data_IF_128812702676
#
_entry.id   IF_128812702676
#
_cell.length_a   1.000
_cell.length_b   1.000
_cell.length_c   1.000
_cell.angle_alpha   90.00
_cell.angle_beta   90.00
_cell.angle_gamma   90.00
#
_symmetry.space_group_name_H-M   'P 1'
#
loop_
_entity.id
_entity.type
_entity.pdbx_description
1 polymer ?
#
# COMPACT_ATOMS: atom_id res chain seq x y z
N UNK A 1 -14.15 32.88 -3.06
CA UNK A 1 -13.23 32.72 -3.91
C UNK A 1 -11.92 33.57 -4.00
N UNK A 2 -10.64 32.70 -3.70
CA UNK A 2 -9.46 33.75 -3.88
C UNK A 2 -9.20 33.51 -5.38
N UNK A 3 -8.80 34.78 -5.79
CA UNK A 3 -8.18 34.53 -6.90
C UNK A 3 -7.14 34.33 -7.36
N UNK A 4 -6.37 33.81 -8.16
CA UNK A 4 -4.67 33.83 -8.23
C UNK A 4 -4.30 34.93 -8.51
N UNK A 5 -3.36 35.77 -7.62
CA UNK A 5 -3.31 37.00 -7.99
C UNK A 5 -2.21 37.39 -9.31
N UNK A 6 -1.39 36.03 -9.42
CA UNK A 6 -0.64 35.86 -10.97
C UNK A 6 -1.24 35.71 -11.98
N UNK A 7 -2.25 34.38 -12.33
CA UNK A 7 -2.96 34.13 -13.69
C UNK A 7 -4.45 34.45 -13.83
N UNK A 8 -4.79 35.14 -12.56
CA UNK A 8 -6.00 35.43 -12.67
C UNK A 8 -7.81 34.48 -12.28
N UNK A 9 -6.86 33.33 -12.39
CA UNK A 9 -8.17 32.04 -12.00
C UNK A 9 -8.71 31.56 -10.56
N UNK A 10 -9.75 31.29 -11.01
CA UNK A 10 -10.43 31.11 -9.54
C UNK A 10 -10.57 30.08 -9.59
N UNK A 11 -10.48 29.35 -7.94
CA UNK A 11 -10.56 27.98 -8.08
C UNK A 11 -12.01 27.99 -7.17
N UNK A 12 -13.47 27.12 -7.74
CA UNK A 12 -14.80 27.08 -7.38
C UNK A 12 -14.99 26.34 -6.92
N UNK A 13 -15.89 26.21 -5.39
CA UNK A 13 -16.43 25.77 -4.58
C UNK A 13 -17.69 25.07 -4.78
N UNK A 14 -17.77 24.42 -5.46
CA UNK A 14 -19.42 23.50 -6.21
C UNK A 14 -19.70 22.44 -4.75
N UNK A 15 -21.47 22.52 -4.75
CA UNK A 15 -21.84 21.49 -4.17
C UNK A 15 -22.51 20.52 -6.05
N UNK A 16 -22.48 19.39 -6.08
CA UNK A 16 -23.07 18.96 -7.19
C UNK A 16 -24.19 17.24 -6.64
N UNK A 17 -25.42 17.50 -7.71
CA UNK A 17 -25.79 16.33 -7.21
C UNK A 17 -26.21 14.79 -8.10
N UNK A 18 -26.72 13.94 -8.21
CA UNK A 18 -26.08 13.15 -9.01
C UNK A 18 -25.83 12.92 -10.55
N UNK A 19 -25.58 12.43 -11.45
CA UNK A 19 -25.64 12.52 -12.80
C UNK A 19 -24.64 13.00 -13.73
N UNK A 20 -23.54 13.93 -13.14
CA UNK A 20 -22.64 14.62 -14.41
C UNK A 20 -21.13 14.09 -14.05
N UNK A 21 -21.00 13.01 -14.26
CA UNK A 21 -19.63 12.18 -14.23
C UNK A 21 -19.54 11.32 -13.17
N UNK A 22 -20.18 11.10 -11.49
CA UNK A 22 -20.33 10.79 -10.72
C UNK A 22 -21.32 9.96 -9.95
N UNK A 23 -20.08 8.77 -9.95
CA UNK A 23 -21.48 7.34 -9.63
C UNK A 23 -21.75 7.36 -8.13
N UNK A 24 -23.03 8.01 -8.22
CA UNK A 24 -23.91 7.70 -7.48
C UNK A 24 -24.01 8.44 -6.01
N UNK A 25 -24.21 10.13 -6.17
CA UNK A 25 -24.32 10.63 -4.67
C UNK A 25 -23.88 11.97 -5.07
N UNK A 26 -24.41 12.66 -4.25
CA UNK A 26 -24.18 14.06 -3.91
C UNK A 26 -22.62 15.01 -3.29
N UNK A 27 -22.24 16.02 -3.38
CA UNK A 27 -21.05 16.03 -2.73
C UNK A 27 -20.41 17.50 -2.98
N UNK A 28 -19.00 18.01 -2.05
CA UNK A 28 -18.62 18.73 -2.50
C UNK A 28 -17.30 18.54 -3.79
N UNK A 29 -17.22 19.52 -5.07
CA UNK A 29 -16.25 19.43 -5.63
C UNK A 29 -15.23 20.94 -5.64
N UNK A 30 -13.85 20.66 -5.74
CA UNK A 30 -13.02 21.74 -5.83
C UNK A 30 -12.22 21.65 -6.59
N UNK A 31 -12.40 22.78 -7.86
CA UNK A 31 -11.99 22.62 -9.14
C UNK A 31 -11.64 24.37 -10.13
N UNK A 32 -10.68 24.28 -10.56
CA UNK A 32 -10.08 25.41 -11.39
C UNK A 32 -11.23 25.32 -12.83
N UNK A 33 -11.76 26.71 -12.73
CA UNK A 33 -12.68 26.23 -14.17
C UNK A 33 -11.93 25.97 -15.13
N UNK A 34 -12.31 25.48 -16.29
CA UNK A 34 -11.14 24.68 -17.57
C UNK A 34 -10.20 23.47 -16.85
N UNK A 35 -10.04 23.58 -15.95
CA UNK A 35 -8.96 22.58 -15.59
C UNK A 35 -9.49 21.24 -15.83
N UNK A 36 -8.55 19.76 -15.98
CA UNK A 36 -8.81 18.41 -15.83
C UNK A 36 -9.12 17.91 -14.67
N UNK A 37 -8.03 18.50 -13.46
CA UNK A 37 -8.02 18.27 -12.36
C UNK A 37 -8.99 18.29 -11.62
N UNK A 38 -9.43 17.66 -10.55
CA UNK A 38 -10.22 17.80 -9.26
C UNK A 38 -10.14 17.32 -7.87
N UNK A 39 -11.03 17.39 -7.11
CA UNK A 39 -10.54 17.14 -5.43
C UNK A 39 -12.44 16.72 -5.09
N UNK A 40 -13.27 15.41 -5.46
CA UNK A 40 -14.75 15.46 -4.79
C UNK A 40 -14.65 14.86 -3.45
N UNK A 41 -15.25 15.49 -2.59
CA UNK A 41 -15.94 14.93 -1.26
C UNK A 41 -17.22 14.29 -1.47
N UNK A 42 -17.37 13.08 -1.40
CA UNK A 42 -18.84 12.27 -2.42
C UNK A 42 -19.33 12.01 -0.72
N UNK A 43 -20.98 12.18 -0.83
CA UNK A 43 -21.60 11.27 0.36
C UNK A 43 -23.31 10.75 -0.12
N UNK A 44 -23.52 9.61 0.39
CA UNK A 44 -24.80 9.03 0.19
C UNK A 44 -25.85 9.61 0.52
N UNK A 45 -27.22 10.18 -0.71
CA UNK A 45 -27.78 10.82 -0.48
C UNK A 45 -28.89 9.62 0.24
N UNK A 46 -29.17 8.57 0.24
CA UNK A 46 -30.03 7.78 1.19
C UNK A 46 -29.76 7.48 2.79
N UNK A 47 -29.02 8.52 3.55
CA UNK A 47 -28.86 8.66 4.57
C UNK A 47 -28.57 9.61 5.16
N UNK A 48 -27.96 9.45 6.87
CA UNK A 48 -27.05 10.46 7.48
C UNK A 48 -26.11 11.40 6.53
N UNK A 49 -25.79 11.56 5.28
CA UNK A 49 -24.93 12.19 4.58
C UNK A 49 -23.47 12.06 4.56
N UNK A 50 -23.12 10.80 5.33
CA UNK A 50 -21.99 10.05 5.53
C UNK A 50 -21.47 10.58 4.32
N UNK A 51 -19.89 10.79 4.36
CA UNK A 51 -18.79 11.08 3.66
C UNK A 51 -18.70 9.22 2.93
N UNK A 52 -18.82 8.74 1.74
CA UNK A 52 -18.52 7.64 0.70
C UNK A 52 -17.30 7.13 0.62
N UNK A 53 -16.75 8.22 -0.13
CA UNK A 53 -15.64 8.31 -0.28
C UNK A 53 -14.83 9.94 -0.69
N UNK A 54 -13.46 9.80 -0.84
CA UNK A 54 -12.88 10.95 -1.17
C UNK A 54 -11.83 10.95 -2.32
N UNK A 55 -12.20 11.44 -3.69
CA UNK A 55 -11.19 11.41 -4.79
C UNK A 55 -10.85 12.39 -5.47
N UNK A 56 -9.60 12.12 -5.43
CA UNK A 56 -8.11 12.84 -6.34
C UNK A 56 -8.53 12.45 -8.09
N UNK A 57 -9.19 13.40 -8.71
CA UNK A 57 -9.29 12.86 -10.11
C UNK A 57 -8.48 13.50 -11.33
N UNK A 58 -8.07 13.14 -12.47
CA UNK A 58 -7.73 13.92 -13.64
C UNK A 58 -8.23 13.35 -15.17
N UNK A 59 -9.24 14.39 -15.59
CA UNK A 59 -10.16 13.39 -16.78
C UNK A 59 -9.34 14.42 -17.76
N UNK A 60 -8.36 14.10 -18.67
CA UNK A 60 -8.23 14.18 -20.42
C UNK A 60 -9.12 13.95 -21.06
N UNK A 61 -8.96 14.45 -22.15
CA UNK A 61 -9.37 14.27 -23.20
C UNK A 61 -8.95 12.72 -23.81
N UNK A 62 -7.98 12.03 -23.37
CA UNK A 62 -7.40 11.37 -23.52
C UNK A 62 -7.48 9.81 -22.48
N UNK A 63 -7.68 10.73 -21.22
CA UNK A 63 -6.72 9.54 -20.13
C UNK A 63 -7.69 10.03 -18.98
N UNK A 64 -8.74 9.12 -18.37
CA UNK A 64 -8.75 9.66 -16.67
C UNK A 64 -8.78 8.56 -16.08
N UNK A 65 -7.84 9.47 -14.75
CA UNK A 65 -7.38 8.76 -13.76
C UNK A 65 -7.84 9.30 -12.34
N UNK A 66 -7.68 8.23 -11.19
CA UNK A 66 -8.12 8.83 -10.19
C UNK A 66 -7.57 8.09 -8.62
N UNK A 67 -7.32 9.15 -7.49
CA UNK A 67 -7.04 8.11 -6.26
C UNK A 67 -8.03 8.03 -5.61
N UNK A 68 -8.98 7.09 -5.85
CA UNK A 68 -10.12 6.89 -4.49
C UNK A 68 -10.06 6.38 -3.12
N UNK A 69 -10.24 7.22 -2.19
CA UNK A 69 -10.38 6.79 -0.43
C UNK A 69 -11.71 6.58 -0.36
N UNK A 70 -11.57 5.34 0.48
CA UNK A 70 -12.76 4.88 0.37
C UNK A 70 -13.28 4.57 2.14
N UNK A 71 -14.90 4.85 2.61
CA UNK A 71 -15.25 5.14 3.91
C UNK A 71 -14.43 3.57 4.53
N UNK A 72 -14.58 2.38 3.70
CA UNK A 72 -14.27 0.61 4.10
C UNK A 72 -12.88 1.30 4.70
N UNK A 73 -11.89 2.64 4.45
CA UNK A 73 -10.37 2.19 4.68
C UNK A 73 -9.54 2.10 3.42
N UNK A 74 -10.36 1.57 2.50
CA UNK A 74 -9.36 1.40 1.38
C UNK A 74 -8.93 2.37 0.40
N UNK A 75 -7.90 2.37 -0.46
CA UNK A 75 -7.40 3.56 -0.86
C UNK A 75 -6.98 2.69 -2.55
N UNK A 76 -7.41 3.37 -3.51
CA UNK A 76 -7.47 2.72 -4.95
C UNK A 76 -6.90 3.74 -5.88
N UNK A 77 -5.70 3.36 -6.57
CA UNK A 77 -5.28 4.14 -7.70
C UNK A 77 -5.72 3.73 -9.08
N UNK A 78 -7.15 4.01 -9.36
CA UNK A 78 -7.50 3.70 -10.92
C UNK A 78 -6.73 4.07 -12.53
N UNK A 79 -6.42 3.33 -13.07
CA UNK A 79 -5.92 3.32 -13.77
C UNK A 79 -4.53 3.65 -13.85
N UNK A 80 -4.15 3.00 -12.61
CA UNK A 80 -3.00 3.12 -12.58
C UNK A 80 -2.28 2.40 -11.51
N UNK A 81 -0.84 2.38 -10.57
CA UNK A 81 -0.62 1.99 -9.23
C UNK A 81 0.32 2.41 -8.17
N UNK A 82 0.50 2.42 -7.11
CA UNK A 82 1.32 3.24 -6.04
C UNK A 82 2.64 2.96 -6.33
N UNK A 83 3.52 3.78 -7.04
CA UNK A 83 4.82 3.47 -7.35
C UNK A 83 6.13 3.26 -6.25
N UNK A 84 6.97 2.53 -6.28
CA UNK A 84 7.98 2.28 -5.06
C UNK A 84 9.01 2.00 -5.70
N UNK A 85 9.52 3.60 -5.88
CA UNK A 85 11.30 3.90 -6.44
C UNK A 85 12.01 3.30 -6.13
N UNK A 86 13.06 2.41 -6.53
CA UNK A 86 14.09 1.67 -6.74
C UNK A 86 15.31 1.82 -7.35
N UNK A 87 15.61 2.40 -7.95
CA UNK A 87 16.73 2.75 -8.76
C UNK A 87 17.90 2.72 -8.06
N UNK A 88 19.16 2.91 -8.43
CA UNK A 88 20.69 2.61 -7.65
C UNK A 88 21.04 3.88 -7.52
N UNK A 89 20.66 5.17 -8.32
CA UNK A 89 20.79 6.35 -8.07
C UNK A 89 20.72 6.99 -6.69
N UNK A 90 19.52 6.44 -6.14
CA UNK A 90 18.70 7.30 -5.20
C UNK A 90 19.21 6.20 -3.68
N UNK A 91 20.51 5.26 -3.57
CA UNK A 91 20.97 4.23 -3.04
C UNK A 91 22.34 4.14 -2.57
N UNK A 92 22.61 4.66 -1.35
CA UNK A 92 23.55 4.39 -0.71
C UNK A 92 24.09 3.30 -0.07
N UNK A 93 25.19 2.61 0.48
CA UNK A 93 25.91 1.16 1.41
C UNK A 93 24.72 0.17 1.37
N UNK A 94 24.62 -0.12 -0.16
CA UNK A 94 23.74 -1.33 -0.95
C UNK A 94 24.44 -2.55 0.07
N UNK A 95 24.17 -3.30 0.62
CA UNK A 95 24.74 -4.68 0.72
C UNK A 95 23.63 -5.68 0.73
N UNK A 96 23.57 -7.14 0.71
CA UNK A 96 23.24 -8.26 0.22
C UNK A 96 22.89 -8.30 1.77
N UNK A 97 21.00 -9.35 1.82
CA UNK A 97 20.95 -9.88 2.75
C UNK A 97 21.48 -11.14 3.47
N UNK A 98 21.99 -10.46 4.46
CA UNK A 98 23.04 -12.03 5.10
C UNK A 98 22.02 -13.09 6.01
N UNK A 99 22.73 -14.03 6.03
CA UNK A 99 22.30 -15.58 6.79
C UNK A 99 20.38 -15.43 6.19
N UNK A 100 19.82 -15.51 4.78
CA UNK A 100 18.78 -15.11 4.31
C UNK A 100 17.64 -16.47 4.90
N UNK A 101 18.79 -17.82 4.83
CA UNK A 101 17.75 -18.89 5.40
C UNK A 101 17.24 -18.88 7.66
N UNK A 102 18.49 -18.40 7.77
CA UNK A 102 17.95 -18.12 9.27
C UNK A 102 17.19 -17.35 9.65
N UNK A 103 17.43 -16.10 8.83
CA UNK A 103 15.99 -14.69 8.86
C UNK A 103 14.93 -15.41 8.27
N UNK A 104 14.82 -15.79 7.53
CA UNK A 104 13.54 -17.08 7.11
C UNK A 104 12.98 -17.44 8.41
N UNK A 105 13.86 -18.81 9.07
CA UNK A 105 13.00 -19.40 9.90
C UNK A 105 12.89 -18.63 11.30
N UNK A 106 13.38 -17.50 11.33
CA UNK A 106 12.68 -16.53 12.69
C UNK A 106 11.37 -16.14 12.27
N UNK A 107 10.66 -16.37 11.41
CA UNK A 107 9.76 -15.56 10.90
C UNK A 107 8.41 -16.56 10.37
N UNK A 108 7.36 -16.34 10.53
CA UNK A 108 6.40 -17.69 10.10
C UNK A 108 5.40 -16.51 9.45
N UNK A 109 4.43 -17.17 8.23
CA UNK A 109 3.45 -16.48 7.68
C UNK A 109 2.27 -17.00 8.13
N UNK A 110 1.17 -16.24 8.39
CA UNK A 110 -0.17 -15.99 9.69
C UNK A 110 -1.41 -15.98 8.42
N UNK A 111 -2.22 -16.54 8.76
CA UNK A 111 -3.46 -15.72 8.93
C UNK A 111 -4.18 -15.92 9.65
N UNK A 112 -5.26 -14.23 10.06
CA UNK A 112 -5.52 -14.12 11.47
C UNK A 112 -7.00 -12.88 11.01
N UNK A 113 -7.70 -13.02 12.43
CA UNK A 113 -8.89 -11.81 12.10
C UNK A 113 -8.20 -10.92 12.83
N UNK A 114 -9.33 -9.94 13.01
CA UNK A 114 -8.23 -8.70 13.42
C UNK A 114 -9.49 -8.08 14.08
N UNK A 115 -9.12 -7.58 15.47
CA UNK A 115 -9.90 -7.29 16.84
C UNK A 115 -10.18 -6.12 16.58
N UNK A 116 -10.63 -5.13 15.30
CA UNK A 116 -10.45 -3.70 14.98
C UNK A 116 -11.44 -3.30 13.68
N UNK A 117 -12.01 -4.46 14.05
CA UNK A 117 -13.29 -4.46 12.75
C UNK A 117 -13.01 -4.10 11.37
N UNK A 118 -11.09 -4.25 11.04
CA UNK A 118 -10.75 -4.65 9.88
C UNK A 118 -10.78 -5.74 8.97
N UNK A 119 -10.99 -6.34 7.98
CA UNK A 119 -11.21 -7.09 7.65
C UNK A 119 -9.90 -8.61 7.59
N UNK A 120 -10.02 -9.73 7.92
CA UNK A 120 -9.54 -10.93 8.11
C UNK A 120 -8.55 -10.79 6.97
N UNK A 121 -6.86 -11.38 7.28
CA UNK A 121 -5.64 -11.25 6.25
C UNK A 121 -4.78 -12.01 6.36
N UNK A 122 -3.39 -12.02 5.83
CA UNK A 122 -2.48 -12.89 5.82
C UNK A 122 -1.54 -12.23 5.97
N UNK A 123 -0.14 -12.89 6.43
CA UNK A 123 1.39 -12.07 5.99
C UNK A 123 1.73 -11.99 7.27
N UNK A 124 2.93 -11.35 7.73
CA UNK A 124 3.41 -11.59 8.79
C UNK A 124 3.42 -11.02 10.28
N UNK A 125 3.97 -11.01 11.42
CA UNK A 125 3.77 -10.39 12.63
C UNK A 125 4.78 -9.56 12.48
N UNK A 126 4.35 -7.92 12.68
CA UNK A 126 5.41 -6.99 12.62
C UNK A 126 6.62 -7.23 13.73
N UNK A 127 6.29 -7.86 14.80
CA UNK A 127 7.61 -7.82 15.57
C UNK A 127 8.08 -8.59 15.53
N UNK A 128 7.70 -9.81 14.65
CA UNK A 128 9.15 -11.34 14.14
C UNK A 128 10.05 -10.22 13.28
N UNK A 129 9.10 -9.92 12.17
CA UNK A 129 9.63 -9.22 10.94
C UNK A 129 10.54 -7.58 11.57
N UNK A 130 10.71 -7.42 12.99
CA UNK A 130 11.40 -5.99 13.20
C UNK A 130 12.60 -6.71 13.26
N UNK A 131 12.52 -8.14 14.19
CA UNK A 131 13.83 -8.95 14.56
C UNK A 131 14.69 -9.18 13.47
N UNK A 132 13.86 -9.42 12.33
CA UNK A 132 14.91 -9.99 11.34
C UNK A 132 15.19 -8.91 9.87
N UNK A 133 14.27 -7.91 9.71
CA UNK A 133 14.52 -7.01 9.41
C UNK A 133 13.85 -5.46 9.35
N UNK A 134 14.15 -4.57 10.29
CA UNK A 134 13.85 -3.90 11.21
C UNK A 134 13.28 -2.63 10.19
N UNK A 135 14.51 -2.55 9.05
CA UNK A 135 13.89 -1.07 8.15
C UNK A 135 12.53 -1.68 7.73
N UNK A 136 11.94 -2.86 7.47
CA UNK A 136 11.11 -2.64 6.83
C UNK A 136 9.69 -3.06 7.82
N UNK A 137 9.81 -2.25 8.91
CA UNK A 137 8.51 -1.92 10.08
C UNK A 137 8.81 -0.41 10.20
N UNK A 138 7.50 -0.24 10.52
CA UNK A 138 6.84 1.10 10.50
C UNK A 138 6.39 1.23 11.84
N UNK A 139 6.33 2.29 12.67
CA UNK A 139 4.89 2.77 13.48
C UNK A 139 4.19 3.53 13.03
N UNK A 140 3.17 3.30 13.45
CA UNK A 140 2.02 3.59 12.63
C UNK A 140 0.70 4.40 13.29
N UNK A 141 0.21 4.66 13.60
CA UNK A 141 -0.78 5.49 14.22
C UNK A 141 -1.85 4.76 15.34
N UNK A 142 -3.01 5.09 16.40
CA UNK A 142 -3.70 4.86 17.17
C UNK A 142 -4.51 3.66 16.20
N UNK A 143 -4.83 2.52 16.88
CA UNK A 143 -5.62 1.52 16.79
C UNK A 143 -6.40 0.94 17.88
N UNK A 144 -7.71 1.17 17.88
CA UNK A 144 -8.93 1.12 18.31
C UNK A 144 -9.48 -0.44 18.17
N UNK A 145 -9.27 -1.53 19.27
CA UNK A 145 -10.28 -2.44 19.27
C UNK A 145 -11.50 -2.69 19.42
N UNK A 146 -12.15 -3.54 18.76
CA UNK A 146 -13.81 -3.78 19.29
C UNK A 146 -14.11 -3.78 20.67
N UNK A 147 -13.14 -4.12 21.82
CA UNK A 147 -13.53 -3.91 23.26
C UNK A 147 -13.08 -2.53 23.64
N UNK A 148 -12.94 -1.51 22.84
CA UNK A 148 -12.44 -0.45 23.46
C UNK A 148 -11.20 -0.11 23.77
N UNK A 149 -10.23 -1.25 23.30
CA UNK A 149 -9.08 -0.55 24.40
C UNK A 149 -7.97 -0.36 23.02
N UNK A 150 -7.53 0.96 23.16
CA UNK A 150 -6.38 1.46 22.54
C UNK A 150 -4.86 0.88 22.49
N UNK A 151 -4.59 0.85 21.27
CA UNK A 151 -3.17 0.03 21.18
C UNK A 151 -2.29 1.68 20.64
N UNK A 152 -1.68 2.43 20.86
CA UNK A 152 -0.98 3.19 20.13
C UNK A 152 0.31 2.75 19.59
N UNK A 153 1.21 3.25 18.75
CA UNK A 153 1.87 2.95 17.54
C UNK A 153 1.87 1.89 17.47
N UNK A 154 0.44 1.49 16.61
CA UNK A 154 0.51 0.06 15.96
C UNK A 154 1.53 -0.15 14.88
N UNK A 155 1.96 -0.86 14.77
CA UNK A 155 3.29 -1.40 13.99
C UNK A 155 2.67 -1.87 12.24
N UNK A 156 3.19 -1.58 11.29
CA UNK A 156 2.93 -2.11 9.99
C UNK A 156 3.93 -1.91 9.18
N UNK A 157 3.78 -2.75 8.19
CA UNK A 157 5.42 -3.51 7.62
C UNK A 157 5.66 -3.25 6.08
N UNK A 158 6.63 -3.32 5.45
CA UNK A 158 6.62 -3.08 4.03
C UNK A 158 6.91 -4.57 3.38
N UNK A 159 5.72 -4.99 3.44
CA UNK A 159 5.59 -6.77 3.12
C UNK A 159 6.15 -7.16 1.54
N UNK A 160 6.06 -5.92 0.70
CA UNK A 160 6.56 -5.93 -0.72
C UNK A 160 8.00 -5.55 -0.61
N UNK A 161 8.50 -5.20 -0.08
CA UNK A 161 9.80 -4.84 -0.06
C UNK A 161 10.60 -5.81 0.67
N UNK A 162 10.03 -6.53 1.89
CA UNK A 162 10.08 -7.30 2.68
C UNK A 162 10.61 -8.95 2.51
N UNK A 163 9.43 -8.94 1.73
CA UNK A 163 8.90 -10.60 0.91
C UNK A 163 10.22 -10.61 -0.19
N UNK A 164 10.56 -8.84 -1.14
CA UNK A 164 10.91 -9.62 -2.38
C UNK A 164 12.44 -10.02 -1.81
N UNK A 165 12.85 -8.74 -0.72
CA UNK A 165 14.59 -8.99 -0.94
C UNK A 165 14.46 -10.08 -0.04
N UNK A 166 14.16 -10.72 0.96
CA UNK A 166 14.62 -11.63 2.09
C UNK A 166 14.25 -12.94 0.67
N UNK A 167 12.95 -13.26 0.03
CA UNK A 167 12.70 -14.42 -0.56
C UNK A 167 13.61 -14.80 -1.74
N UNK A 168 14.12 -13.67 -1.64
CA UNK A 168 15.16 -13.93 -3.05
C UNK A 168 16.59 -14.18 -2.64
N UNK A 169 16.64 -13.81 -1.57
CA UNK A 169 18.49 -14.02 -1.25
C UNK A 169 18.21 -15.24 -0.40
N UNK A 170 17.23 -16.00 -0.03
CA UNK A 170 16.64 -17.32 0.32
C UNK A 170 16.61 -17.99 -0.72
N UNK A 171 16.04 -17.72 -1.76
CA UNK A 171 16.00 -18.61 -2.81
C UNK A 171 17.42 -18.67 -3.33
N UNK A 172 18.32 -18.03 -3.53
CA UNK A 172 19.49 -17.80 -4.23
C UNK A 172 20.33 -18.98 -3.14
N UNK A 173 20.17 -18.37 -2.16
CA UNK A 173 20.79 -19.90 -1.23
C UNK A 173 20.96 -21.03 -0.93
N UNK A 174 19.25 -21.41 -1.46
CA UNK A 174 19.15 -22.29 -1.72
C UNK A 174 19.08 -22.93 -2.92
N UNK A 175 19.38 -22.05 -4.05
CA UNK A 175 19.60 -22.66 -5.21
C UNK A 175 21.43 -23.32 -5.02
N UNK A 176 22.21 -22.61 -4.20
CA UNK A 176 23.40 -22.86 -4.23
C UNK A 176 23.48 -24.52 -3.00
N UNK A 177 22.77 -24.49 -2.04
CA UNK A 177 22.50 -26.27 -1.42
C UNK A 177 22.15 -26.78 -2.08
N UNK A 178 20.84 -26.69 -3.44
CA UNK A 178 20.63 -27.41 -4.26
C UNK A 178 21.51 -27.61 -5.65
N UNK A 179 22.19 -27.01 -6.11
CA UNK A 179 23.33 -27.39 -6.78
C UNK A 179 24.51 -28.40 -5.95
N UNK A 180 24.86 -28.00 -4.77
CA UNK A 180 25.92 -28.86 -4.00
C UNK A 180 25.01 -29.93 -3.75
N UNK A 181 24.10 -30.16 -3.58
CA UNK A 181 23.65 -31.97 -3.63
C UNK A 181 23.31 -32.75 -4.49
N UNK A 182 22.70 -31.68 -5.32
CA UNK A 182 23.06 -32.70 -7.01
C UNK A 182 24.67 -33.53 -7.47
N UNK A 183 25.46 -32.38 -7.34
CA UNK A 183 26.72 -32.83 -7.27
C UNK A 183 27.97 -34.28 -6.55
N UNK A 184 26.95 -34.12 -5.69
CA UNK A 184 27.40 -35.14 -4.68
C UNK A 184 26.41 -36.42 -4.47
N UNK A 185 25.62 -35.99 -5.11
CA UNK A 185 24.69 -37.18 -5.43
C UNK A 185 25.00 -37.82 -6.94
N UNK A 186 25.40 -36.76 -7.98
CA UNK A 186 26.54 -37.59 -9.26
C UNK A 186 27.79 -38.04 -8.98
N UNK A 187 28.27 -37.73 -7.64
CA UNK A 187 29.59 -38.37 -7.50
C UNK A 187 29.70 -39.32 -6.76
N UNK A 188 28.75 -39.58 -5.63
CA UNK A 188 27.88 -41.16 -5.31
C UNK A 188 27.86 -42.30 -6.35
N UNK A 189 26.89 -41.31 -7.59
CA UNK A 189 26.51 -42.40 -8.66
C UNK A 189 27.68 -43.07 -9.07
N UNK A 190 28.26 -42.22 -9.89
CA UNK A 190 29.64 -42.46 -10.47
C UNK A 190 30.38 -43.68 -10.12
N UNK A 191 30.57 -43.28 -8.62
CA UNK A 191 30.96 -44.84 -7.71
C UNK A 191 30.59 -45.98 -7.62
N UNK A 192 29.32 -46.38 -7.93
CA UNK A 192 28.59 -47.33 -8.25
C UNK A 192 28.59 -47.93 -9.66
#
# INVERSE_FOLDING_TARGET
>A
MKLDPQLGSSVELSVFTPGAGVKNGSGVVFKRSASDAYVIMQYNTSGDYEVSNMIMGIDTASRNVSWDFQLSGNAVANAGSWLSNSDKRIKKNIQTIENPLEKMRNMRGYTWDRLDNAPPGQGFIAQELMEVMPTAVFEGGRTELRDGTIVEKTLSVDVTGASAALHHEAILALMDEVSSLKKIVDEMKAEK
#
